data_IF_184323989444
#
_entry.id   IF_184323989444
#
_cell.length_a   1.000
_cell.length_b   1.000
_cell.length_c   1.000
_cell.angle_alpha   90.00
_cell.angle_beta   90.00
_cell.angle_gamma   90.00
#
_symmetry.space_group_name_H-M   'P 1'
#
loop_
_entity.id
_entity.type
_entity.pdbx_description
1 polymer ?
#
# COMPACT_ATOMS: atom_id res chain seq x y z
N UNK A 1 11.96 -13.64 -36.10
CA UNK A 1 11.18 -12.12 -35.54
C UNK A 1 9.48 -12.58 -35.54
N UNK A 2 9.89 -12.94 -34.13
CA UNK A 2 8.37 -13.66 -33.68
C UNK A 2 7.46 -12.29 -32.60
N UNK A 3 7.71 -11.27 -33.10
CA UNK A 3 7.25 -10.33 -31.58
C UNK A 3 5.74 -10.70 -31.47
N UNK A 4 5.55 -11.29 -30.26
CA UNK A 4 3.65 -11.72 -30.03
C UNK A 4 3.30 -10.31 -30.40
N UNK A 5 2.27 -9.68 -30.54
CA UNK A 5 1.08 -8.38 -30.57
C UNK A 5 1.66 -7.99 -29.35
N UNK A 6 1.76 -6.90 -28.82
CA UNK A 6 1.87 -6.14 -27.95
C UNK A 6 0.33 -5.99 -27.18
N UNK A 7 0.15 -7.20 -25.93
CA UNK A 7 -0.68 -7.14 -25.03
C UNK A 7 -1.75 -5.86 -25.31
N UNK A 8 -3.12 -6.19 -25.19
CA UNK A 8 -4.10 -4.71 -25.58
C UNK A 8 -3.46 -3.82 -24.43
N UNK A 9 -3.54 -2.46 -24.49
CA UNK A 9 -3.31 -1.85 -23.42
C UNK A 9 -2.93 -0.21 -23.94
N UNK A 10 -2.28 0.97 -23.26
CA UNK A 10 -1.39 2.01 -23.39
C UNK A 10 -0.49 2.11 -22.18
N UNK A 11 0.57 2.43 -23.11
CA UNK A 11 2.08 1.96 -22.44
C UNK A 11 1.54 3.97 -21.61
N UNK A 12 1.16 3.89 -20.71
CA UNK A 12 1.30 5.26 -19.50
C UNK A 12 2.27 6.21 -19.36
N UNK A 13 3.88 5.00 -19.76
CA UNK A 13 4.85 6.46 -19.89
C UNK A 13 5.30 6.93 -21.05
N UNK A 14 4.60 6.76 -22.14
CA UNK A 14 5.02 7.28 -23.48
C UNK A 14 3.66 7.83 -24.13
N UNK A 15 2.72 7.39 -23.17
CA UNK A 15 1.15 7.51 -23.97
C UNK A 15 0.06 8.04 -22.92
N UNK A 16 0.38 8.87 -21.37
CA UNK A 16 -0.04 9.78 -20.79
C UNK A 16 -1.01 10.16 -21.65
N UNK A 17 -0.64 11.15 -22.37
CA UNK A 17 -0.99 12.48 -23.08
C UNK A 17 -2.74 11.58 -23.57
N UNK A 18 -2.49 10.52 -24.20
CA UNK A 18 -3.91 9.75 -25.26
C UNK A 18 -4.71 8.89 -23.95
N UNK A 19 -3.73 8.45 -23.18
CA UNK A 19 -4.93 7.90 -21.68
C UNK A 19 -5.45 8.90 -21.08
N UNK A 20 -5.02 10.00 -20.47
CA UNK A 20 -5.99 11.41 -20.59
C UNK A 20 -7.38 11.21 -21.74
N UNK A 21 -7.05 11.58 -22.77
CA UNK A 21 -7.54 11.90 -23.66
C UNK A 21 -8.69 11.04 -24.10
N UNK A 22 -8.46 9.53 -23.90
CA UNK A 22 -9.63 8.39 -24.05
C UNK A 22 -9.98 8.60 -22.96
N UNK A 23 -9.22 8.25 -21.48
CA UNK A 23 -10.68 8.77 -20.14
C UNK A 23 -11.74 9.36 -20.11
N UNK A 24 -11.46 10.69 -20.71
CA UNK A 24 -11.99 11.42 -21.47
C UNK A 24 -13.03 11.31 -21.71
N UNK A 25 -13.12 11.01 -23.48
CA UNK A 25 -14.28 10.32 -24.08
C UNK A 25 -14.61 9.19 -23.98
N UNK A 26 -14.08 8.30 -23.17
CA UNK A 26 -15.32 7.71 -21.85
C UNK A 26 -16.20 8.41 -20.66
N UNK A 27 -15.25 8.72 -20.27
CA UNK A 27 -16.33 10.27 -19.44
C UNK A 27 -17.52 10.75 -20.28
N UNK A 28 -17.50 10.91 -21.35
CA UNK A 28 -18.65 11.61 -22.12
C UNK A 28 -19.64 10.84 -22.43
N UNK A 29 -18.61 9.74 -23.12
CA UNK A 29 -20.03 8.60 -23.43
C UNK A 29 -20.93 8.34 -22.47
N UNK A 30 -19.98 7.68 -20.88
CA UNK A 30 -20.53 7.72 -19.60
C UNK A 30 -21.11 8.48 -19.16
N UNK A 31 -21.78 10.03 -19.73
CA UNK A 31 -22.18 11.32 -18.73
C UNK A 31 -23.00 10.99 -17.69
N UNK A 32 -23.58 10.11 -17.57
CA UNK A 32 -24.82 9.64 -16.36
C UNK A 32 -24.40 8.47 -15.34
N UNK A 33 -22.80 8.10 -15.38
CA UNK A 33 -21.99 7.28 -14.52
C UNK A 33 -21.21 8.23 -13.90
N UNK A 34 -20.51 7.61 -12.60
CA UNK A 34 -19.51 8.02 -12.02
C UNK A 34 -18.11 7.39 -12.67
N UNK A 35 -16.99 8.29 -12.80
CA UNK A 35 -15.96 7.16 -12.94
C UNK A 35 -14.97 6.90 -12.06
N UNK A 36 -14.74 5.46 -11.58
CA UNK A 36 -13.55 5.70 -10.64
C UNK A 36 -12.38 5.21 -11.30
N UNK A 37 -11.54 5.94 -11.22
CA UNK A 37 -10.01 5.66 -11.68
C UNK A 37 -8.82 4.68 -10.69
N UNK A 38 -8.59 3.47 -11.14
CA UNK A 38 -8.28 3.06 -10.11
C UNK A 38 -6.60 2.68 -10.41
N UNK A 39 -5.94 3.36 -9.65
CA UNK A 39 -3.99 3.43 -10.02
C UNK A 39 -2.99 2.66 -8.77
N UNK A 40 -3.30 1.55 -9.86
CA UNK A 40 -2.52 0.14 -9.07
C UNK A 40 -1.01 -0.29 -9.85
N UNK A 41 -0.53 0.67 -10.59
CA UNK A 41 1.36 0.66 -10.59
C UNK A 41 2.24 0.26 -9.71
N UNK A 42 3.05 -0.91 -10.29
CA UNK A 42 4.16 -0.80 -9.66
C UNK A 42 5.39 -1.05 -11.02
N UNK A 43 6.27 -0.32 -10.71
CA UNK A 43 7.89 -0.62 -11.51
C UNK A 43 9.15 -0.40 -10.70
N UNK A 44 10.00 -1.39 -11.38
CA UNK A 44 11.52 -1.38 -10.18
C UNK A 44 11.92 -0.23 -10.98
N UNK A 45 12.94 0.55 -9.62
CA UNK A 45 13.64 1.62 -9.70
C UNK A 45 13.14 3.08 -10.07
N UNK A 46 13.54 3.69 -10.92
CA UNK A 46 13.20 4.95 -11.10
C UNK A 46 11.77 5.07 -12.33
N UNK A 47 11.58 3.89 -12.93
CA UNK A 47 10.63 3.86 -13.56
C UNK A 47 9.30 3.64 -12.82
N UNK A 48 9.40 3.48 -11.57
CA UNK A 48 8.25 3.02 -10.56
C UNK A 48 8.05 4.60 -10.45
N UNK A 49 9.10 6.04 -10.36
CA UNK A 49 8.79 7.15 -9.84
C UNK A 49 8.06 7.60 -11.19
N UNK A 50 9.07 7.54 -12.47
CA UNK A 50 8.23 8.04 -13.96
C UNK A 50 6.61 7.91 -14.36
N UNK A 51 6.49 6.61 -13.47
CA UNK A 51 4.93 5.98 -13.94
C UNK A 51 4.02 6.66 -12.93
N UNK A 52 4.49 6.82 -11.76
CA UNK A 52 3.56 7.30 -10.44
C UNK A 52 3.10 9.00 -11.06
N UNK A 53 4.68 9.77 -11.74
CA UNK A 53 4.24 11.05 -12.04
C UNK A 53 3.08 11.23 -13.40
N UNK A 54 3.48 10.01 -13.91
CA UNK A 54 2.46 10.40 -15.06
C UNK A 54 1.00 9.67 -15.14
N UNK A 55 0.78 8.74 -13.91
CA UNK A 55 -0.52 8.59 -13.24
C UNK A 55 -1.15 10.18 -12.84
N UNK A 56 -0.28 10.62 -12.02
CA UNK A 56 -0.68 11.88 -11.22
C UNK A 56 -1.03 12.84 -12.37
N UNK A 57 -0.25 12.80 -12.85
CA UNK A 57 -0.36 13.71 -14.48
C UNK A 57 -2.08 13.45 -14.91
N UNK A 58 -2.39 12.04 -15.21
CA UNK A 58 -4.09 11.39 -15.81
C UNK A 58 -4.92 11.96 -14.85
N UNK A 59 -4.21 12.21 -13.61
CA UNK A 59 -5.59 12.14 -12.72
C UNK A 59 -5.63 13.36 -12.30
N UNK A 60 -4.63 14.37 -12.81
CA UNK A 60 -4.67 15.56 -12.29
C UNK A 60 -6.02 16.42 -13.76
N UNK A 61 -5.43 15.61 -15.18
CA UNK A 61 -5.95 15.99 -16.02
C UNK A 61 -7.59 15.99 -16.01
N UNK A 62 -7.58 14.39 -15.69
CA UNK A 62 -9.49 14.27 -14.73
C UNK A 62 -9.51 15.19 -14.10
N UNK A 63 -9.41 15.12 -13.12
CA UNK A 63 -10.15 16.48 -11.95
C UNK A 63 -10.34 17.50 -12.34
N UNK A 64 -9.67 18.55 -13.66
CA UNK A 64 -9.68 19.48 -14.01
C UNK A 64 -10.63 19.47 -15.21
N UNK A 65 -10.95 18.62 -15.16
CA UNK A 65 -11.95 18.45 -16.53
C UNK A 65 -13.57 17.72 -16.56
N UNK A 66 -13.70 17.34 -15.26
CA UNK A 66 -14.96 16.42 -14.59
C UNK A 66 -15.12 17.02 -13.05
N UNK A 67 -16.50 17.18 -13.34
CA UNK A 67 -16.90 17.45 -12.10
C UNK A 67 -16.35 16.49 -10.55
N UNK A 68 -15.92 17.36 -9.09
CA UNK A 68 -15.84 16.23 -8.48
C UNK A 68 -16.58 14.97 -7.68
N UNK A 69 -18.35 15.58 -8.08
CA UNK A 69 -19.14 14.41 -7.81
C UNK A 69 -18.89 13.15 -9.16
N UNK A 70 -18.26 13.38 -9.99
CA UNK A 70 -18.43 12.58 -11.63
C UNK A 70 -17.01 11.86 -11.35
N UNK A 71 -16.08 12.21 -10.59
CA UNK A 71 -14.75 11.09 -10.69
C UNK A 71 -14.48 11.05 -9.44
N UNK A 72 -14.01 10.24 -9.10
CA UNK A 72 -13.17 9.03 -8.27
C UNK A 72 -12.42 8.33 -8.21
N UNK A 73 -11.08 8.27 -7.48
CA UNK A 73 -9.67 7.72 -7.39
C UNK A 73 -9.97 6.53 -6.11
N UNK A 74 -9.12 5.51 -6.68
CA UNK A 74 -8.65 4.09 -5.92
C UNK A 74 -7.31 4.09 -6.18
N UNK A 75 -6.33 3.51 -5.19
CA UNK A 75 -5.29 3.45 -5.16
C UNK A 75 -4.98 2.44 -3.93
N UNK A 76 -3.72 1.46 -4.12
CA UNK A 76 -3.10 0.89 -2.82
C UNK A 76 -2.09 1.14 -2.32
N UNK A 77 -2.33 1.63 -0.90
CA UNK A 77 -1.15 2.18 -0.57
C UNK A 77 -0.49 0.84 0.28
N UNK A 78 1.32 1.51 0.46
CA UNK A 78 1.87 0.75 0.75
C UNK A 78 2.36 0.94 2.20
N UNK A 79 2.76 -0.14 3.67
CA UNK A 79 2.79 0.03 4.39
C UNK A 79 4.37 0.12 4.93
N UNK A 80 5.22 0.37 3.45
CA UNK A 80 6.70 0.55 3.36
C UNK A 80 6.76 2.36 3.38
N UNK A 81 5.81 2.95 4.04
CA UNK A 81 5.95 4.28 4.08
C UNK A 81 5.79 4.98 5.08
N UNK A 82 6.24 6.55 5.75
CA UNK A 82 5.68 6.93 7.09
C UNK A 82 4.04 7.25 6.59
N UNK A 83 3.25 6.76 8.13
CA UNK A 83 1.94 6.82 8.27
C UNK A 83 1.71 7.37 9.59
N UNK A 84 0.81 8.02 9.99
CA UNK A 84 0.20 7.49 11.83
C UNK A 84 0.31 6.21 12.09
N UNK A 85 0.59 5.78 13.28
CA UNK A 85 0.10 4.73 13.64
C UNK A 85 -1.01 4.82 14.59
N UNK A 86 -2.06 4.17 14.36
CA UNK A 86 -2.88 4.15 15.52
C UNK A 86 -3.05 3.60 16.71
N UNK A 87 -3.15 4.37 17.58
CA UNK A 87 -2.82 4.03 19.05
C UNK A 87 -3.09 2.41 19.27
N UNK A 88 -4.31 1.69 19.16
CA UNK A 88 -3.95 0.61 19.15
C UNK A 88 -3.23 -0.59 18.76
N UNK A 89 -2.63 0.08 17.35
CA UNK A 89 -1.97 -1.12 16.93
C UNK A 89 -0.34 -1.22 17.56
N UNK A 90 -0.29 0.68 17.91
CA UNK A 90 0.97 0.56 18.33
C UNK A 90 0.93 -0.38 20.09
N UNK A 91 0.16 -0.25 20.52
CA UNK A 91 -0.17 -0.83 21.62
C UNK A 91 -0.14 -2.19 21.73
N UNK A 92 -1.16 -2.68 21.12
CA UNK A 92 -0.71 -3.99 20.61
C UNK A 92 0.68 -4.27 20.53
N UNK A 93 1.65 -3.57 19.28
CA UNK A 93 3.09 -4.03 18.89
C UNK A 93 3.83 -3.60 20.41
N UNK A 94 3.69 -2.85 21.34
CA UNK A 94 4.53 -2.82 23.19
C UNK A 94 3.89 -4.30 23.75
N UNK A 95 2.83 -4.35 23.62
CA UNK A 95 2.62 -5.81 24.49
C UNK A 95 3.09 -6.78 23.89
N UNK A 96 3.07 -6.95 22.55
CA UNK A 96 3.82 -8.59 21.98
C UNK A 96 5.31 -8.61 22.13
N UNK A 97 5.90 -7.26 22.21
CA UNK A 97 7.61 -6.69 22.42
C UNK A 97 7.50 -7.45 23.91
N UNK A 98 7.05 -6.83 24.36
CA UNK A 98 6.82 -7.24 26.14
C UNK A 98 6.62 -8.51 26.52
N UNK A 99 5.80 -9.10 26.12
CA UNK A 99 5.38 -10.78 26.22
C UNK A 99 6.15 -11.25 25.62
N UNK A 100 7.56 -11.38 24.56
CA UNK A 100 8.10 -11.37 23.85
C UNK A 100 9.31 -12.72 24.16
N UNK A 101 9.52 -14.12 23.42
CA UNK A 101 9.95 -15.10 24.01
C UNK A 101 11.45 -14.54 24.46
N UNK A 102 12.11 -15.23 25.37
CA UNK A 102 13.30 -15.25 25.62
C UNK A 102 14.09 -15.32 24.49
N UNK A 103 14.08 -16.36 23.41
CA UNK A 103 15.16 -16.45 22.21
C UNK A 103 14.76 -15.07 21.45
N UNK A 104 13.88 -13.99 21.07
CA UNK A 104 14.11 -13.13 20.40
C UNK A 104 15.24 -12.34 21.08
N UNK A 105 15.57 -12.34 22.12
CA UNK A 105 16.46 -11.98 22.78
C UNK A 105 18.06 -12.03 22.56
N UNK A 106 18.11 -13.46 22.18
CA UNK A 106 19.44 -14.26 22.01
C UNK A 106 18.93 -14.04 20.42
N UNK A 107 18.30 -13.68 19.70
CA UNK A 107 18.55 -13.21 18.47
C UNK A 107 18.87 -11.71 18.23
N UNK A 108 18.60 -11.05 19.20
CA UNK A 108 18.99 -9.73 19.15
C UNK A 108 18.37 -8.50 18.55
N UNK A 109 16.75 -9.12 18.06
CA UNK A 109 15.90 -8.26 17.29
C UNK A 109 15.50 -7.17 18.24
N UNK A 110 15.21 -6.18 17.57
CA UNK A 110 14.82 -5.24 17.33
C UNK A 110 13.35 -4.70 17.76
N UNK A 111 13.06 -3.81 18.81
CA UNK A 111 11.61 -3.71 18.74
C UNK A 111 10.70 -2.68 18.10
N UNK A 112 9.62 -2.56 17.56
CA UNK A 112 9.43 -2.29 16.35
C UNK A 112 8.56 -1.10 16.69
N UNK A 113 7.91 -1.01 17.99
CA UNK A 113 7.30 0.45 18.74
C UNK A 113 8.89 1.26 19.58
N UNK A 114 10.04 0.34 19.48
CA UNK A 114 10.90 1.02 20.24
C UNK A 114 12.05 1.60 19.02
N UNK A 115 11.87 1.23 17.80
CA UNK A 115 12.81 1.58 16.64
C UNK A 115 12.02 2.57 15.63
N UNK A 116 10.51 2.42 15.25
CA UNK A 116 10.20 3.03 14.47
C UNK A 116 9.03 3.92 14.59
N UNK A 117 8.70 3.98 15.98
CA UNK A 117 7.96 5.24 16.96
C UNK A 117 8.35 6.36 16.67
N UNK A 118 7.61 7.70 15.94
CA UNK A 118 8.56 8.91 15.93
C UNK A 118 6.70 9.48 16.39
N UNK A 119 6.96 10.95 16.97
CA UNK A 119 5.80 11.76 17.29
C UNK A 119 5.56 12.87 16.56
N UNK A 120 4.16 13.41 15.69
CA UNK A 120 4.33 14.68 15.27
C UNK A 120 5.19 15.43 15.71
N UNK A 121 5.39 16.66 15.31
CA UNK A 121 5.96 17.56 15.79
C UNK A 121 5.10 18.78 17.27
N UNK A 122 4.13 18.42 17.15
CA UNK A 122 3.02 18.69 17.82
C UNK A 122 2.84 17.84 19.14
N UNK A 123 3.15 16.61 19.12
CA UNK A 123 3.67 15.32 20.29
C UNK A 123 1.60 14.62 19.74
N UNK A 124 1.10 14.87 19.70
CA UNK A 124 -0.32 14.87 19.38
C UNK A 124 -0.43 13.58 19.09
N UNK A 125 0.01 12.96 17.91
CA UNK A 125 0.25 11.32 17.10
C UNK A 125 1.42 10.94 17.02
N UNK A 126 0.90 9.40 17.37
CA UNK A 126 2.02 8.53 16.55
C UNK A 126 2.47 8.48 15.16
N UNK A 127 3.26 8.21 14.68
CA UNK A 127 4.20 7.78 13.45
C UNK A 127 4.61 6.55 13.33
N UNK A 128 4.43 5.73 12.44
CA UNK A 128 5.10 4.53 12.11
C UNK A 128 6.17 4.95 11.35
N UNK A 129 7.28 4.82 11.47
CA UNK A 129 8.63 4.86 10.60
C UNK A 129 8.52 2.98 9.82
N UNK A 130 8.03 3.09 8.90
CA UNK A 130 7.51 1.91 8.28
C UNK A 130 8.86 1.66 6.71
N UNK A 131 9.66 2.70 6.71
CA UNK A 131 10.58 2.95 5.81
C UNK A 131 11.27 1.45 5.59
N UNK A 132 11.63 0.92 4.34
CA UNK A 132 12.68 -0.13 4.70
C UNK A 132 13.72 -0.28 3.27
N UNK A 133 14.86 -0.35 3.63
CA UNK A 133 15.90 0.05 2.92
C UNK A 133 16.09 -0.38 2.10
N UNK A 134 15.28 -2.39 1.89
CA UNK A 134 15.63 -2.90 0.54
C UNK A 134 14.60 -2.35 -0.45
N UNK A 135 13.46 -2.09 0.11
CA UNK A 135 12.62 -0.92 -1.06
C UNK A 135 13.25 -0.24 -2.27
N UNK A 136 14.16 0.94 -1.25
CA UNK A 136 15.20 1.87 -1.82
C UNK A 136 14.55 3.07 -1.89
N UNK A 137 15.21 4.29 -2.12
CA UNK A 137 14.60 5.78 -2.26
C UNK A 137 13.70 5.86 -3.21
N UNK A 138 13.71 5.22 -4.67
CA UNK A 138 12.62 5.43 -5.82
C UNK A 138 11.34 4.85 -5.15
N UNK A 139 11.23 3.79 -4.62
CA UNK A 139 10.29 2.96 -4.46
C UNK A 139 9.21 4.42 -2.73
N UNK A 140 9.84 4.19 -2.13
CA UNK A 140 9.72 5.43 -1.21
C UNK A 140 9.25 6.85 -1.97
N UNK A 141 10.17 7.35 -2.64
CA UNK A 141 9.49 8.85 -3.31
C UNK A 141 8.32 8.12 -4.17
N UNK A 142 8.01 7.49 -4.97
CA UNK A 142 6.93 6.87 -5.66
C UNK A 142 5.57 6.57 -4.85
N UNK A 143 5.83 6.29 -4.05
CA UNK A 143 4.51 5.47 -2.81
C UNK A 143 4.23 7.26 -1.62
N UNK A 144 5.03 8.20 -1.40
CA UNK A 144 5.20 9.11 -1.36
C UNK A 144 4.35 10.10 -1.84
N UNK A 145 4.79 10.31 -2.76
CA UNK A 145 4.12 11.14 -4.19
C UNK A 145 2.58 10.38 -4.78
N UNK A 146 2.04 9.13 -4.31
CA UNK A 146 1.27 8.24 -4.64
C UNK A 146 -0.17 9.03 -3.21
N UNK A 147 0.75 9.19 -2.28
CA UNK A 147 -0.32 9.41 -0.91
C UNK A 147 -0.63 10.53 -0.87
N UNK A 148 0.40 11.85 -1.40
CA UNK A 148 0.42 12.80 -1.48
C UNK A 148 -0.88 13.33 -2.45
N UNK A 149 -0.64 12.44 -3.96
CA UNK A 149 -2.15 12.68 -4.39
C UNK A 149 -3.08 12.38 -3.94
N UNK A 150 -3.26 11.61 -3.52
CA UNK A 150 -4.28 11.55 -2.49
C UNK A 150 -5.05 12.59 -1.67
N UNK A 151 -4.33 12.69 -0.58
CA UNK A 151 -4.88 14.08 0.29
C UNK A 151 -4.84 15.27 -0.85
N UNK A 152 -4.72 15.54 -2.22
CA UNK A 152 -4.61 16.72 -2.81
C UNK A 152 -6.00 16.58 -3.18
N UNK A 153 -6.26 15.35 -3.83
CA UNK A 153 -7.52 15.28 -4.71
C UNK A 153 -8.48 15.39 -3.88
N UNK A 154 -8.33 14.62 -2.46
CA UNK A 154 -9.45 14.89 -1.60
C UNK A 154 -9.82 16.13 -1.03
N UNK A 155 -8.59 16.92 -0.87
CA UNK A 155 -8.90 18.52 -0.50
C UNK A 155 -9.45 18.73 -1.57
N UNK A 156 -9.78 18.80 -2.98
CA UNK A 156 -10.49 18.54 -4.16
C UNK A 156 -12.09 18.93 -4.14
N UNK A 157 -12.47 17.93 -3.09
CA UNK A 157 -13.87 17.54 -2.90
C UNK A 157 -13.72 15.87 -3.94
N UNK A 158 -12.81 15.21 -4.65
CA UNK A 158 -12.78 14.31 -5.13
C UNK A 158 -12.57 12.93 -3.76
N UNK A 159 -13.88 12.12 -4.39
CA UNK A 159 -13.38 10.69 -3.69
C UNK A 159 -12.31 9.90 -3.72
N UNK A 160 -11.96 9.74 -2.63
CA UNK A 160 -10.42 9.06 -2.91
C UNK A 160 -10.50 7.42 -1.58
N UNK A 161 -10.60 6.78 -2.85
CA UNK A 161 -10.04 5.04 -1.74
C UNK A 161 -8.83 4.69 -1.75
N UNK A 162 -8.09 5.15 -0.69
CA UNK A 162 -6.35 4.98 0.00
C UNK A 162 -6.12 4.15 0.79
N UNK A 163 -6.34 2.90 0.33
CA UNK A 163 -6.02 2.22 1.82
C UNK A 163 -4.86 1.32 1.68
N UNK A 164 -3.85 0.93 3.14
CA UNK A 164 -2.74 -0.03 2.93
C UNK A 164 -3.11 -1.34 2.57
N UNK A 165 -3.07 -2.10 1.49
CA UNK A 165 -2.60 -3.13 1.47
C UNK A 165 -1.81 -4.14 2.19
N UNK A 166 -2.13 -5.43 2.74
CA UNK A 166 -1.02 -6.13 3.31
C UNK A 166 -0.07 -6.52 2.57
N UNK A 167 0.91 -7.38 2.95
CA UNK A 167 2.49 -7.92 2.25
C UNK A 167 1.46 -9.06 1.54
N UNK A 168 1.78 -9.35 -0.16
CA UNK A 168 1.25 -10.10 -0.98
C UNK A 168 1.99 -10.53 -1.87
N UNK A 169 2.13 -11.92 -2.43
CA UNK A 169 2.32 -12.67 -3.01
C UNK A 169 2.03 -12.38 -4.46
N UNK A 170 2.60 -11.13 -5.34
CA UNK A 170 1.62 -10.74 -6.62
C UNK A 170 3.16 -10.80 -7.32
N UNK A 171 3.52 -11.03 -8.68
CA UNK A 171 4.13 -11.10 -9.31
C UNK A 171 4.96 -9.88 -9.10
N UNK A 172 5.31 -8.89 -9.13
CA UNK A 172 6.04 -8.04 -8.59
C UNK A 172 6.95 -8.07 -7.42
N UNK A 173 6.58 -8.93 -6.46
CA UNK A 173 7.05 -9.09 -5.47
C UNK A 173 7.81 -10.50 -5.63
N UNK A 174 7.08 -11.53 -6.02
CA UNK A 174 7.53 -12.95 -6.30
C UNK A 174 8.92 -13.09 -7.32
N UNK A 175 8.58 -12.03 -8.46
CA UNK A 175 9.99 -12.11 -9.55
C UNK A 175 10.98 -12.10 -8.71
N UNK A 176 11.47 -10.74 -7.47
CA UNK A 176 12.80 -11.50 -7.29
C UNK A 176 12.68 -12.37 -5.86
N UNK A 177 13.85 -13.42 -6.24
CA UNK A 177 14.07 -14.51 -5.12
C UNK A 177 14.10 -13.94 -3.75
N UNK A 178 14.84 -13.07 -3.48
CA UNK A 178 14.90 -12.98 -2.10
C UNK A 178 13.46 -12.43 -1.84
N UNK A 179 12.44 -11.38 -2.14
CA UNK A 179 11.97 -11.30 -2.09
C UNK A 179 10.59 -11.93 -1.30
N UNK A 180 10.53 -13.09 -2.60
CA UNK A 180 9.90 -14.39 -2.30
C UNK A 180 10.18 -15.10 -1.10
N UNK A 181 11.72 -15.27 -0.89
CA UNK A 181 11.86 -16.07 0.16
C UNK A 181 11.41 -15.21 1.61
N UNK A 182 11.38 -14.01 1.73
CA UNK A 182 10.95 -13.21 2.80
C UNK A 182 9.73 -13.70 2.89
N UNK A 183 8.65 -12.97 1.20
CA UNK A 183 7.64 -13.25 2.72
C UNK A 183 6.98 -14.72 2.83
N UNK A 184 7.88 -15.99 2.39
CA UNK A 184 7.57 -16.83 3.15
C UNK A 184 7.49 -16.93 4.16
N UNK A 185 9.00 -16.29 5.11
CA UNK A 185 9.57 -16.27 6.28
C UNK A 185 8.83 -15.67 7.06
N UNK A 186 7.85 -14.31 6.53
CA UNK A 186 7.30 -13.02 7.15
C UNK A 186 6.36 -13.44 8.54
N UNK A 187 5.27 -14.91 7.75
CA UNK A 187 4.27 -15.40 8.82
C UNK A 187 4.95 -16.42 10.24
N UNK A 188 6.43 -16.47 10.38
CA UNK A 188 6.61 -16.78 11.34
C UNK A 188 6.71 -15.49 12.81
N UNK A 189 6.38 -14.49 12.12
CA UNK A 189 6.65 -13.83 13.08
C UNK A 189 5.07 -12.75 13.42
N UNK A 190 4.56 -13.73 14.31
CA UNK A 190 2.88 -12.98 14.57
C UNK A 190 3.17 -11.63 14.35
N UNK A 191 2.01 -10.81 14.57
CA UNK A 191 0.61 -11.68 13.89
C UNK A 191 0.34 -11.39 12.24
N UNK A 192 1.68 -10.97 11.58
CA UNK A 192 2.22 -10.79 10.14
C UNK A 192 1.49 -11.91 9.43
N UNK A 193 0.57 -11.15 8.34
CA UNK A 193 -0.20 -11.81 7.38
C UNK A 193 0.72 -11.72 6.04
N UNK A 194 1.00 -12.65 4.93
CA UNK A 194 1.40 -12.46 4.00
C UNK A 194 0.21 -13.59 2.84
N UNK A 195 -0.47 -12.56 2.42
CA UNK A 195 -1.83 -13.06 1.43
C UNK A 195 -1.28 -13.77 0.35
N UNK A 196 -1.99 -14.30 -0.57
CA UNK A 196 -1.97 -14.68 -1.74
C UNK A 196 -2.61 -13.82 -2.98
N UNK A 197 -1.94 -13.28 -3.79
CA UNK A 197 -2.62 -12.36 -4.77
C UNK A 197 -4.28 -12.32 -5.21
N UNK A 198 -5.14 -13.60 -5.49
CA UNK A 198 -6.49 -13.39 -5.38
C UNK A 198 -7.13 -13.02 -3.94
N UNK A 199 -6.10 -13.76 -2.56
CA UNK A 199 -7.11 -13.11 -1.15
C UNK A 199 -6.84 -11.53 -0.96
N UNK A 200 -5.94 -11.14 -1.18
CA UNK A 200 -5.67 -10.28 -1.12
C UNK A 200 -6.71 -8.63 -1.88
N UNK A 201 -6.62 -9.71 -3.26
CA UNK A 201 -7.97 -8.81 -4.10
C UNK A 201 -8.83 -8.57 -3.49
N UNK A 202 -9.38 -9.91 -3.50
CA UNK A 202 -10.77 -10.29 -2.11
C UNK A 202 -10.82 -8.70 -1.16
N UNK A 203 -9.80 -8.68 -0.36
CA UNK A 203 -9.78 -8.06 0.51
C UNK A 203 -10.12 -6.47 0.06
N UNK A 204 -9.01 -6.51 -0.80
CA UNK A 204 -8.99 -4.93 -0.91
C UNK A 204 -9.91 -4.25 -1.85
N UNK A 205 -10.60 -5.28 -2.97
CA UNK A 205 -12.20 -4.89 -3.56
C UNK A 205 -13.26 -4.41 -2.01
N UNK A 206 -13.01 -5.42 -1.47
CA UNK A 206 -14.25 -5.01 -0.35
C UNK A 206 -14.15 -3.59 0.08
N UNK A 207 -12.75 -3.33 0.62
CA UNK A 207 -12.67 -1.79 0.73
C UNK A 207 -12.94 -1.01 -0.19
N UNK A 208 -12.15 -1.16 -1.43
CA UNK A 208 -12.82 0.02 -2.20
C UNK A 208 -14.36 -0.15 -2.76
N UNK A 209 -15.20 -1.40 -2.76
CA UNK A 209 -16.72 -1.16 -2.28
C UNK A 209 -17.40 -0.65 -1.41
N UNK A 210 -16.83 -0.51 0.10
CA UNK A 210 -16.69 0.06 1.02
C UNK A 210 -17.10 1.74 1.10
N UNK A 211 -15.72 2.11 0.42
CA UNK A 211 -15.19 3.64 0.31
C UNK A 211 -16.01 4.25 -0.85
N UNK A 212 -15.97 3.13 -1.56
CA UNK A 212 -17.08 3.81 -2.68
C UNK A 212 -18.32 4.13 -2.41
N UNK A 213 -19.45 3.17 -2.11
CA UNK A 213 -20.65 2.99 -1.67
C UNK A 213 -20.94 3.68 0.01
N UNK A 214 -20.43 3.58 0.85
CA UNK A 214 -20.82 4.17 1.98
C UNK A 214 -20.38 5.46 2.24
N UNK A 215 -21.29 6.54 2.70
CA UNK A 215 -21.56 8.07 2.95
C UNK A 215 -19.96 8.21 4.67
N UNK A 216 -20.13 6.96 4.97
CA UNK A 216 -19.24 7.43 6.57
C UNK A 216 -17.76 6.99 6.34
N UNK A 217 -17.26 6.65 5.50
CA UNK A 217 -15.58 6.33 5.32
C UNK A 217 -14.60 7.57 5.18
N UNK A 218 -13.63 7.62 5.28
CA UNK A 218 -12.80 8.58 5.09
C UNK A 218 -12.80 9.38 3.78
N UNK A 219 -12.84 8.08 2.76
CA UNK A 219 -12.74 8.25 1.35
C UNK A 219 -13.68 9.48 0.99
N UNK A 220 -14.90 9.41 1.93
CA UNK A 220 -16.08 10.57 1.41
C UNK A 220 -15.13 12.39 1.71
N UNK A 221 -15.54 13.04 0.53
CA UNK A 221 -14.52 14.18 0.91
C UNK A 221 -15.27 14.67 1.84
N UNK A 222 -16.35 14.68 1.99
CA UNK A 222 -17.65 15.34 2.85
C UNK A 222 -17.69 15.30 4.14
N UNK A 223 -16.95 14.16 5.03
CA UNK A 223 -16.71 13.77 6.36
C UNK A 223 -15.60 14.42 6.82
N UNK A 224 -15.37 15.50 7.77
CA UNK A 224 -14.34 16.16 8.17
C UNK A 224 -13.22 15.05 8.56
N UNK A 225 -11.56 15.03 8.20
CA UNK A 225 -10.39 14.51 8.81
C UNK A 225 -10.54 15.61 10.06
N UNK A 226 -9.37 15.00 10.90
CA UNK A 226 -8.81 15.64 11.76
C UNK A 226 -7.29 15.91 11.32
N UNK A 227 -7.00 14.98 10.52
CA UNK A 227 -5.82 15.23 9.90
C UNK A 227 -5.55 14.77 7.98
N UNK A 228 -5.00 14.97 7.45
CA UNK A 228 -5.07 14.64 5.52
C UNK A 228 -4.86 12.68 5.92
N UNK A 229 -3.91 12.67 6.54
CA UNK A 229 -3.38 11.65 6.65
C UNK A 229 -4.35 10.46 7.47
N UNK A 230 -5.18 10.86 8.01
CA UNK A 230 -6.39 10.11 8.78
C UNK A 230 -6.80 8.91 7.52
N UNK A 231 -7.23 9.65 6.83
CA UNK A 231 -7.86 9.11 4.99
C UNK A 231 -7.01 7.49 5.18
N UNK A 232 -5.67 7.21 5.45
CA UNK A 232 -5.24 6.22 5.25
C UNK A 232 -5.39 5.31 6.51
N UNK A 233 -5.41 5.67 7.01
CA UNK A 233 -5.05 4.73 8.83
C UNK A 233 -6.57 4.15 8.91
N UNK A 234 -7.79 4.67 8.74
CA UNK A 234 -9.32 4.16 9.59
C UNK A 234 -9.50 2.76 8.83
N UNK A 235 -9.71 2.35 7.69
CA UNK A 235 -10.18 1.44 7.00
C UNK A 235 -8.78 0.91 5.95
N UNK A 236 -7.89 0.96 6.52
CA UNK A 236 -6.26 -0.23 6.52
C UNK A 236 -6.18 -1.30 7.37
N UNK A 237 -5.67 -2.28 5.72
CA UNK A 237 -5.39 -3.48 5.98
C UNK A 237 -3.87 -3.78 6.04
N UNK A 238 -3.60 -3.90 6.70
CA UNK A 238 -1.91 -3.77 7.02
C UNK A 238 -1.42 -4.97 7.25
N UNK A 239 -2.12 -6.23 7.49
CA UNK A 239 -1.69 -7.85 7.82
C UNK A 239 -0.90 -7.79 8.50
N UNK A 240 -1.53 -7.06 9.43
CA UNK A 240 -0.15 -7.16 11.51
C UNK A 240 0.59 -6.58 11.27
N UNK A 241 1.06 -6.36 9.84
CA UNK A 241 2.56 -5.62 10.04
C UNK A 241 2.54 -4.05 11.43
N UNK A 242 1.68 -3.40 11.40
CA UNK A 242 1.68 -2.41 12.61
C UNK A 242 1.54 -2.91 14.02
N UNK A 243 1.27 -4.12 14.45
CA UNK A 243 0.77 -4.81 15.77
C UNK A 243 2.05 -5.47 15.59
N UNK A 244 3.23 -6.04 14.84
CA UNK A 244 4.29 -6.85 14.94
C UNK A 244 5.09 -6.12 16.33
N UNK A 245 5.41 -7.18 17.49
CA UNK A 245 6.84 -7.16 18.07
C UNK A 245 8.15 -6.72 17.69
N UNK A 246 8.42 -6.88 16.55
CA UNK A 246 10.14 -7.01 15.89
C UNK A 246 9.99 -6.43 14.79
N UNK A 247 11.27 -5.10 14.53
CA UNK A 247 11.17 -4.49 13.96
C UNK A 247 11.42 -5.20 12.40
N UNK A 248 11.02 -4.74 11.43
CA UNK A 248 11.29 -5.81 10.10
C UNK A 248 12.68 -5.88 9.63
N UNK A 249 13.59 -5.03 9.85
CA UNK A 249 15.02 -4.92 9.30
C UNK A 249 15.86 -5.51 10.25
N UNK A 250 15.69 -5.91 11.27
CA UNK A 250 16.49 -6.38 12.14
C UNK A 250 16.05 -7.72 12.52
N UNK A 251 14.71 -8.11 12.14
CA UNK A 251 14.19 -9.92 11.76
C UNK A 251 14.50 -10.27 10.42
N UNK A 252 14.87 -9.23 9.49
CA UNK A 252 14.75 -9.41 8.12
C UNK A 252 15.77 -11.57 7.47
N UNK A 253 17.29 -10.76 8.44
CA UNK A 253 17.79 -12.58 8.26
C UNK A 253 17.48 -13.67 8.71
N UNK A 254 16.82 -13.71 9.69
CA UNK A 254 15.40 -14.73 10.03
C UNK A 254 14.52 -14.96 9.56
N UNK A 255 13.69 -14.03 9.32
CA UNK A 255 12.42 -14.22 8.17
C UNK A 255 13.30 -14.85 6.72
N UNK A 256 14.52 -14.24 6.13
CA UNK A 256 15.19 -15.22 5.35
C UNK A 256 15.72 -16.73 5.29
N UNK A 257 16.14 -16.89 6.43
CA UNK A 257 16.67 -18.41 6.70
C UNK A 257 14.97 -19.26 6.71
N UNK A 258 13.96 -18.64 7.58
CA UNK A 258 12.58 -19.54 8.20
C UNK A 258 12.11 -19.48 6.57
N UNK A 259 11.90 -18.66 5.42
CA UNK A 259 11.67 -19.10 4.33
C UNK A 259 12.37 -19.90 3.43
N UNK A 260 13.56 -19.46 3.79
CA UNK A 260 14.62 -20.35 2.95
C UNK A 260 14.22 -21.99 3.69
N UNK A 261 14.30 -22.40 4.75
CA UNK A 261 14.00 -23.69 5.07
C UNK A 261 12.30 -23.97 4.66
N UNK A 262 11.65 -23.33 5.04
CA UNK A 262 10.32 -23.43 4.28
C UNK A 262 10.32 -24.05 2.75
N UNK A 263 10.63 -23.30 1.65
CA UNK A 263 11.15 -23.64 0.20
C UNK A 263 12.11 -25.35 0.33
N UNK A 264 13.04 -25.62 1.22
CA UNK A 264 13.44 -26.81 1.39
C UNK A 264 12.98 -28.05 1.97
N UNK A 265 11.64 -27.54 2.85
CA UNK A 265 10.99 -28.58 3.47
C UNK A 265 10.01 -28.79 2.99
N UNK A 266 9.20 -28.16 1.74
CA UNK A 266 8.06 -28.29 0.93
C UNK A 266 6.70 -28.23 1.44
N UNK A 267 6.79 -27.72 2.83
CA UNK A 267 5.59 -27.02 3.50
C UNK A 267 5.11 -25.90 2.85
N UNK A 268 4.08 -26.07 1.83
CA UNK A 268 3.46 -25.29 1.01
C UNK A 268 2.27 -24.92 2.39
N UNK A 269 2.50 -23.60 2.54
CA UNK A 269 1.72 -22.71 3.68
C UNK A 269 -0.10 -22.93 3.08
N UNK A 270 -1.17 -23.87 3.59
CA UNK A 270 -2.47 -24.28 3.48
C UNK A 270 -2.71 -23.02 4.00
N UNK A 271 -2.81 -21.80 3.46
CA UNK A 271 -4.10 -20.58 3.45
C UNK A 271 -4.66 -20.58 2.08
N UNK A 272 -5.02 -21.07 1.42
CA UNK A 272 -6.45 -20.29 0.61
C UNK A 272 -7.49 -19.38 1.01
#
# INVERSE_FOLDING_TARGET
ENSEPAPPGLDMLHQSPEASAWLLSLAKEFKDKKICLGFYVYMDGERHVRATIAGNAIIHTLQEALSPEKFEIAQLLSPSTLHFWPDEAYAAAVARWEARPWWARAAMFKSNPGTNALRTAQGDRMIHNGLIVLQGPNYVLAKTLQMFQCIKSRAANVRVSANFSPACRTQSMTSNATMSTLLDGMQAFEPVLVLQSGTASHFMTALLLADLLLSTTAANPKNNLDHPYDLFTDNSFHGGNWCTAFDIESSGTATYILGSLKAATGTAALIS
#
